data_IF_032078847772
#
_entry.id   IF_032078847772
#
_cell.length_a   1.000
_cell.length_b   1.000
_cell.length_c   1.000
_cell.angle_alpha   90.00
_cell.angle_beta   90.00
_cell.angle_gamma   90.00
#
_symmetry.space_group_name_H-M   'P 1'
#
loop_
_entity.id
_entity.type
_entity.pdbx_description
1 polymer ?
#
# COMPACT_ATOMS: atom_id res chain seq x y z
N UNK A 1 -45.73 43.05 18.36
CA UNK A 1 -45.40 42.00 17.46
C UNK A 1 -45.12 40.79 17.67
N UNK A 2 -45.54 40.09 17.36
CA UNK A 2 -45.54 38.08 17.30
C UNK A 2 -44.47 37.85 16.30
N UNK A 3 -43.13 37.23 16.76
CA UNK A 3 -42.78 36.64 16.16
C UNK A 3 -42.95 35.33 15.03
N UNK A 4 -42.56 35.04 13.82
CA UNK A 4 -42.90 33.75 12.86
C UNK A 4 -42.23 32.65 13.36
N UNK A 5 -42.96 31.56 13.56
CA UNK A 5 -42.56 30.21 13.43
C UNK A 5 -41.60 30.14 12.62
N UNK A 6 -40.07 29.01 13.57
CA UNK A 6 -39.29 28.34 12.85
C UNK A 6 -39.66 27.28 11.72
N UNK A 7 -39.24 27.77 10.73
CA UNK A 7 -39.52 26.31 9.73
C UNK A 7 -38.40 25.27 10.00
N UNK A 8 -38.78 23.80 10.30
CA UNK A 8 -37.87 22.67 9.83
C UNK A 8 -37.62 22.59 8.51
N UNK A 9 -36.24 22.74 8.02
CA UNK A 9 -35.40 22.26 7.16
C UNK A 9 -34.32 21.38 7.28
N UNK A 10 -33.87 20.48 6.65
CA UNK A 10 -32.22 20.37 6.25
C UNK A 10 -31.59 19.00 7.43
N UNK A 11 -32.07 17.98 7.20
CA UNK A 11 -31.30 16.50 7.37
C UNK A 11 -30.67 16.80 6.37
N UNK A 12 -29.18 16.42 6.70
CA UNK A 12 -27.96 15.52 5.95
C UNK A 12 -26.50 16.14 6.75
N UNK A 13 -26.18 14.85 7.37
CA UNK A 13 -25.30 13.77 7.08
C UNK A 13 -23.92 14.50 7.78
N UNK A 14 -23.36 14.53 8.82
CA UNK A 14 -21.91 14.35 9.33
C UNK A 14 -21.95 13.06 9.57
N UNK A 15 -21.52 11.93 8.73
CA UNK A 15 -21.31 10.73 8.77
C UNK A 15 -20.16 10.46 8.51
N UNK A 16 -19.09 9.98 9.54
CA UNK A 16 -17.81 9.45 9.84
C UNK A 16 -17.38 8.27 8.84
N UNK A 17 -16.53 8.78 8.12
CA UNK A 17 -15.97 7.96 6.97
C UNK A 17 -15.57 6.32 7.82
N UNK A 18 -16.67 5.73 7.37
CA UNK A 18 -16.36 4.58 8.32
C UNK A 18 -15.28 3.66 6.28
N UNK A 19 -14.53 2.89 6.25
CA UNK A 19 -13.88 2.12 5.29
C UNK A 19 -14.16 1.30 4.57
N UNK A 20 -15.67 0.45 5.33
CA UNK A 20 -16.32 -0.34 4.85
C UNK A 20 -17.40 -0.37 3.86
N UNK A 21 -17.27 0.99 3.17
CA UNK A 21 -18.35 1.00 1.89
C UNK A 21 -17.59 0.76 0.89
N UNK A 22 -18.67 -0.46 0.80
CA UNK A 22 -18.53 -1.10 -0.63
C UNK A 22 -19.03 -0.54 -1.82
N UNK A 23 -18.07 0.08 -2.64
CA UNK A 23 -18.15 1.22 -3.87
C UNK A 23 -18.92 -0.31 -4.66
N UNK A 24 -20.37 -0.51 -5.38
CA UNK A 24 -20.77 -1.07 -5.89
C UNK A 24 -20.57 -0.66 -7.53
N UNK A 25 -19.20 -0.62 -7.51
CA UNK A 25 -18.92 -0.69 -9.14
C UNK A 25 -18.83 -1.98 -9.83
N UNK A 26 -19.41 -1.95 -11.29
CA UNK A 26 -19.59 -3.20 -11.74
C UNK A 26 -18.36 -3.33 -11.58
N UNK A 27 -17.84 -4.91 -11.34
CA UNK A 27 -16.94 -6.01 -11.47
C UNK A 27 -16.61 -6.12 -12.65
N UNK A 28 -15.64 -5.90 -13.98
CA UNK A 28 -15.49 -6.14 -14.89
C UNK A 28 -14.88 -7.51 -14.98
N UNK A 29 -15.52 -8.51 -14.34
CA UNK A 29 -14.48 -9.77 -14.98
C UNK A 29 -13.85 -9.78 -15.40
N UNK A 30 -12.37 -9.86 -14.62
CA UNK A 30 -11.09 -10.26 -15.79
C UNK A 30 -10.67 -11.06 -15.76
N UNK A 31 -11.44 -12.32 -15.16
CA UNK A 31 -11.38 -13.66 -15.49
C UNK A 31 -12.58 -14.41 -15.84
N UNK A 32 -11.91 -15.61 -16.68
CA UNK A 32 -13.72 -16.40 -16.50
C UNK A 32 -12.87 -17.80 -15.92
N UNK A 33 -13.87 -18.71 -15.11
CA UNK A 33 -13.49 -19.66 -14.29
C UNK A 33 -13.92 -20.94 -14.97
N UNK A 34 -12.53 -21.88 -15.29
CA UNK A 34 -12.72 -23.03 -15.81
C UNK A 34 -12.08 -24.03 -14.90
N UNK A 35 -13.12 -25.04 -14.70
CA UNK A 35 -13.09 -26.54 -13.90
C UNK A 35 -11.96 -27.29 -15.26
N UNK A 36 -11.11 -27.98 -14.47
CA UNK A 36 -10.38 -28.67 -15.48
C UNK A 36 -10.63 -30.48 -15.05
N UNK A 37 -11.25 -30.69 -14.13
CA UNK A 37 -11.63 -31.94 -13.67
C UNK A 37 -10.18 -32.51 -12.94
N UNK A 38 -9.18 -31.83 -12.70
CA UNK A 38 -8.07 -32.29 -12.04
C UNK A 38 -8.91 -32.55 -10.21
N UNK A 39 -9.75 -32.08 -9.95
CA UNK A 39 -10.40 -32.13 -8.56
C UNK A 39 -10.11 -30.71 -7.73
N UNK A 40 -9.17 -29.87 -8.65
CA UNK A 40 -8.36 -28.70 -8.12
C UNK A 40 -9.13 -27.66 -7.67
N UNK A 41 -9.02 -26.48 -6.81
CA UNK A 41 -10.11 -25.28 -7.27
C UNK A 41 -9.76 -24.59 -8.77
N UNK A 42 -10.88 -24.59 -9.32
CA UNK A 42 -11.13 -23.94 -10.65
C UNK A 42 -10.17 -23.17 -11.22
N UNK A 43 -9.79 -22.81 -12.29
CA UNK A 43 -8.66 -22.07 -12.87
C UNK A 43 -9.32 -20.50 -13.17
N UNK A 44 -8.47 -19.37 -12.69
CA UNK A 44 -8.67 -18.55 -13.09
C UNK A 44 -8.11 -18.01 -14.41
N UNK A 45 -8.87 -18.17 -15.93
CA UNK A 45 -8.34 -17.95 -16.92
C UNK A 45 -8.33 -16.25 -17.11
N UNK A 46 -7.70 -15.61 -17.61
CA UNK A 46 -7.90 -13.98 -17.72
C UNK A 46 -8.50 -13.90 -19.34
N UNK A 47 -9.43 -13.11 -19.43
CA UNK A 47 -10.14 -12.51 -20.58
C UNK A 47 -9.04 -12.00 -21.44
N UNK A 48 -7.85 -11.62 -21.16
CA UNK A 48 -6.89 -10.84 -22.18
C UNK A 48 -7.36 -9.57 -22.25
N UNK A 49 -8.27 -9.09 -22.00
CA UNK A 49 -8.59 -8.08 -22.17
C UNK A 49 -8.38 -6.96 -21.14
N UNK A 50 -8.51 -5.41 -21.97
CA UNK A 50 -7.40 -4.53 -20.63
C UNK A 50 -8.76 -3.94 -20.07
N UNK A 51 -7.86 -3.79 -18.46
CA UNK A 51 -8.59 -3.39 -17.35
C UNK A 51 -7.59 -2.09 -16.66
N UNK A 52 -8.50 -1.61 -15.99
CA UNK A 52 -7.78 -0.15 -15.82
C UNK A 52 -7.22 -0.56 -14.08
N UNK A 53 -6.07 -0.52 -13.82
CA UNK A 53 -5.11 -0.58 -12.84
C UNK A 53 -5.11 1.02 -11.77
N UNK A 54 -5.87 0.72 -10.71
CA UNK A 54 -6.14 2.21 -10.04
C UNK A 54 -4.62 2.64 -8.74
N UNK A 55 -4.59 3.21 -8.43
CA UNK A 55 -3.77 3.33 -7.24
C UNK A 55 -2.52 2.78 -7.56
N UNK A 56 -1.93 2.64 -8.30
CA UNK A 56 -0.48 2.25 -8.28
C UNK A 56 0.56 3.48 -7.93
N UNK A 57 0.42 4.18 -7.98
CA UNK A 57 0.96 5.38 -8.12
C UNK A 57 2.69 5.30 -8.73
N UNK A 58 2.74 5.39 -9.84
CA UNK A 58 4.02 5.24 -11.00
C UNK A 58 3.49 5.37 -12.25
N UNK A 59 4.50 5.81 -12.73
CA UNK A 59 4.03 6.30 -14.41
C UNK A 59 5.44 5.38 -15.72
N UNK A 60 6.06 4.21 -14.66
CA UNK A 60 6.86 3.41 -15.46
C UNK A 60 7.78 3.86 -15.73
N UNK A 61 8.29 5.26 -15.70
CA UNK A 61 9.07 5.74 -16.66
C UNK A 61 11.01 5.41 -15.90
N UNK A 62 11.90 5.66 -16.79
CA UNK A 62 13.15 6.32 -16.15
C UNK A 62 13.29 7.11 -15.42
N UNK A 63 14.24 7.54 -14.57
CA UNK A 63 14.15 8.43 -13.50
C UNK A 63 15.67 8.83 -12.98
N UNK A 64 16.40 10.00 -13.32
CA UNK A 64 17.58 10.65 -13.06
C UNK A 64 17.07 11.33 -11.62
N UNK A 65 17.38 10.35 -9.76
CA UNK A 65 17.24 10.93 -9.55
C UNK A 65 18.45 11.64 -8.76
N UNK A 66 19.15 12.39 -9.43
CA UNK A 66 20.41 13.13 -9.05
C UNK A 66 21.27 11.72 -8.32
N UNK A 67 22.62 12.69 -8.14
CA UNK A 67 23.80 11.89 -7.73
C UNK A 67 24.03 11.11 -6.62
N UNK A 68 22.29 11.40 -5.75
CA UNK A 68 22.73 10.46 -4.15
C UNK A 68 21.97 9.02 -4.63
N UNK A 69 22.10 9.01 -5.77
CA UNK A 69 21.16 7.88 -6.25
C UNK A 69 21.92 7.19 -7.09
N UNK A 70 23.29 7.65 -7.88
CA UNK A 70 23.64 6.73 -8.66
C UNK A 70 24.79 5.49 -8.44
N UNK A 71 24.65 4.73 -8.87
CA UNK A 71 24.84 3.23 -8.92
C UNK A 71 26.12 2.93 -9.51
N UNK A 72 27.67 2.68 -9.20
CA UNK A 72 28.53 2.07 -10.13
C UNK A 72 28.43 0.52 -10.21
N UNK A 73 28.04 0.23 -11.34
CA UNK A 73 28.15 -1.43 -12.09
C UNK A 73 29.56 -2.15 -11.81
N UNK A 74 29.70 -3.26 -11.82
CA UNK A 74 30.39 -4.66 -11.69
C UNK A 74 31.82 -3.75 -12.80
N UNK A 75 31.05 -3.50 -13.87
CA UNK A 75 32.18 -3.04 -15.09
C UNK A 75 32.55 -1.79 -14.97
N UNK A 76 32.28 -0.99 -14.30
CA UNK A 76 32.66 0.32 -13.85
C UNK A 76 32.34 1.39 -14.45
N UNK A 77 30.83 0.93 -15.69
CA UNK A 77 29.86 2.03 -15.41
C UNK A 77 29.02 2.77 -14.54
N UNK A 78 28.37 3.72 -14.57
CA UNK A 78 27.56 4.13 -14.02
C UNK A 78 26.07 4.06 -14.17
N UNK A 79 25.24 3.58 -13.40
CA UNK A 79 23.89 3.45 -13.49
C UNK A 79 22.86 4.63 -12.77
N UNK A 80 22.80 6.00 -13.56
CA UNK A 80 22.10 7.34 -13.37
C UNK A 80 20.14 7.36 -13.09
N UNK A 81 19.89 6.43 -14.47
CA UNK A 81 18.26 6.30 -14.36
C UNK A 81 17.41 4.74 -13.51
N UNK A 82 16.52 5.02 -12.51
CA UNK A 82 16.00 3.93 -12.30
C UNK A 82 14.61 4.03 -12.66
N UNK A 83 13.72 2.78 -12.48
CA UNK A 83 12.47 2.26 -13.17
C UNK A 83 11.61 3.03 -11.70
N UNK A 84 10.98 4.00 -11.80
CA UNK A 84 9.70 4.25 -10.97
C UNK A 84 8.87 3.21 -10.57
N UNK A 85 9.15 2.71 -9.35
CA UNK A 85 8.65 1.34 -8.92
C UNK A 85 7.19 1.61 -8.62
N UNK A 86 6.06 0.95 -8.35
CA UNK A 86 4.97 1.00 -7.96
C UNK A 86 4.92 0.89 -6.49
N UNK A 87 4.37 1.97 -6.05
CA UNK A 87 4.00 2.74 -4.54
C UNK A 87 2.88 1.89 -3.75
N UNK A 88 2.72 0.86 -4.76
CA UNK A 88 1.98 -0.64 -3.92
C UNK A 88 2.89 -1.42 -2.72
N UNK A 89 2.67 -1.16 -2.02
CA UNK A 89 3.50 -2.09 -0.38
C UNK A 89 4.19 -1.12 0.18
N UNK A 90 4.33 0.27 -0.66
CA UNK A 90 5.97 1.45 0.11
C UNK A 90 5.50 1.20 1.59
N UNK A 91 5.05 1.32 2.05
CA UNK A 91 4.53 0.78 3.53
C UNK A 91 5.29 -0.19 4.17
N UNK A 92 5.28 -1.18 3.93
CA UNK A 92 5.96 -2.69 4.27
C UNK A 92 6.97 -2.83 3.84
N UNK A 93 7.98 -2.26 3.31
CA UNK A 93 8.98 -3.29 1.83
C UNK A 93 9.91 -1.80 2.16
N UNK A 94 10.57 -1.54 3.32
CA UNK A 94 11.72 -0.67 3.41
C UNK A 94 13.05 -2.14 3.70
N UNK A 95 14.33 -1.44 3.44
CA UNK A 95 14.35 -0.34 3.49
C UNK A 95 14.18 0.60 2.24
N UNK A 96 14.54 1.94 1.70
CA UNK A 96 14.38 2.46 0.65
C UNK A 96 15.60 2.67 0.01
N UNK A 97 14.98 3.16 -1.33
CA UNK A 97 16.15 3.57 -2.43
C UNK A 97 16.40 2.14 -3.19
N UNK A 98 16.83 2.25 -4.54
CA UNK A 98 17.39 1.25 -5.22
C UNK A 98 18.75 0.16 -4.76
N UNK A 99 19.71 1.25 -4.03
CA UNK A 99 20.34 1.08 -2.79
C UNK A 99 20.36 0.30 -1.51
N UNK A 100 18.86 0.58 -1.03
CA UNK A 100 18.23 0.37 -0.11
C UNK A 100 19.14 1.09 1.26
N UNK A 101 19.73 2.57 1.09
CA UNK A 101 20.28 3.21 2.10
C UNK A 101 19.61 4.15 2.64
N UNK A 102 18.45 3.91 2.96
CA UNK A 102 17.49 5.11 3.28
C UNK A 102 16.64 4.06 4.03
N UNK A 103 16.13 4.44 5.38
CA UNK A 103 15.95 3.51 6.06
C UNK A 103 14.16 4.01 7.05
N UNK A 104 13.82 5.06 6.16
CA UNK A 104 12.67 5.44 6.26
C UNK A 104 12.11 6.27 5.22
N UNK A 105 10.96 6.49 4.75
CA UNK A 105 10.32 7.48 3.91
C UNK A 105 10.61 8.66 3.91
N UNK A 106 10.68 8.95 5.24
CA UNK A 106 11.45 11.32 5.60
C UNK A 106 12.87 10.60 4.50
N UNK A 107 13.69 9.91 5.15
CA UNK A 107 15.02 10.09 4.68
C UNK A 107 15.01 9.52 2.85
N UNK A 108 14.22 8.72 2.35
CA UNK A 108 14.59 8.58 0.93
C UNK A 108 14.09 9.68 0.28
N UNK A 109 12.62 10.44 0.84
CA UNK A 109 12.20 11.65 0.06
C UNK A 109 13.06 13.01 -0.24
N UNK A 110 13.88 12.96 1.10
CA UNK A 110 14.70 13.94 1.20
C UNK A 110 15.90 13.84 0.75
N UNK A 111 16.16 12.67 0.28
CA UNK A 111 17.51 12.05 -0.19
C UNK A 111 17.27 12.62 -2.04
N UNK A 112 16.03 12.59 -2.55
CA UNK A 112 16.26 12.64 -3.78
C UNK A 112 16.30 14.09 -4.02
N UNK A 113 16.72 13.86 -5.39
CA UNK A 113 17.53 15.03 -6.35
C UNK A 113 16.85 14.83 -7.89
N UNK A 114 17.98 15.27 -8.91
CA UNK A 114 18.06 15.29 -10.35
C UNK A 114 16.29 15.54 -10.43
N UNK A 115 15.39 15.07 -11.66
CA UNK A 115 14.27 15.27 -11.79
C UNK A 115 13.29 15.40 -10.59
N UNK A 116 13.43 14.78 -9.60
CA UNK A 116 12.54 15.24 -8.51
C UNK A 116 12.98 15.85 -7.48
N UNK A 117 14.08 17.01 -7.97
CA UNK A 117 13.94 18.06 -6.81
C UNK A 117 13.03 18.72 -6.40
N UNK A 118 12.39 19.42 -6.83
CA UNK A 118 10.88 20.15 -7.19
C UNK A 118 9.72 19.63 -6.37
N UNK A 119 9.89 18.01 -6.11
CA UNK A 119 8.70 17.37 -5.47
C UNK A 119 9.35 17.09 -3.87
N UNK A 120 10.83 17.11 -4.05
CA UNK A 120 11.42 17.22 -2.39
C UNK A 120 11.57 18.07 -1.80
N UNK A 121 11.66 18.98 -2.48
CA UNK A 121 11.57 20.61 -2.29
C UNK A 121 10.07 20.81 -1.63
N UNK A 122 9.06 20.72 -2.64
CA UNK A 122 8.15 20.85 -2.17
C UNK A 122 7.23 20.04 -1.04
N UNK A 123 8.12 18.71 -0.60
CA UNK A 123 7.39 18.02 0.57
C UNK A 123 8.39 18.45 2.10
N UNK A 124 9.45 19.11 1.95
CA UNK A 124 10.67 19.77 2.69
C UNK A 124 9.93 21.08 3.30
N UNK A 125 8.95 22.03 2.75
CA UNK A 125 8.34 22.95 2.81
C UNK A 125 7.01 22.94 3.04
N UNK A 126 6.44 21.72 3.10
CA UNK A 126 5.24 21.30 3.52
C UNK A 126 5.16 22.09 5.70
N UNK A 127 4.18 22.03 6.17
CA UNK A 127 4.02 21.68 7.28
C UNK A 127 3.93 20.37 8.19
N UNK A 128 4.47 20.37 9.42
CA UNK A 128 4.95 19.40 9.81
C UNK A 128 3.66 18.56 9.75
N UNK A 129 2.26 18.66 9.79
CA UNK A 129 1.11 18.05 9.93
C UNK A 129 0.92 17.63 8.62
N UNK A 130 1.31 18.26 7.50
CA UNK A 130 1.18 18.10 6.23
C UNK A 130 2.10 16.85 5.28
N UNK A 131 3.00 16.64 6.38
CA UNK A 131 4.13 15.74 6.18
C UNK A 131 4.03 14.90 6.91
N UNK A 132 3.37 15.03 7.64
CA UNK A 132 3.10 13.75 8.68
C UNK A 132 1.96 12.95 7.66
N UNK A 133 0.41 13.74 7.76
CA UNK A 133 -0.59 12.78 6.78
C UNK A 133 0.13 12.48 5.25
N UNK A 134 0.97 13.33 4.71
CA UNK A 134 2.01 12.57 3.23
C UNK A 134 2.19 10.90 3.86
N UNK A 135 2.98 10.97 5.30
CA UNK A 135 3.60 9.92 5.82
C UNK A 135 2.77 8.91 5.59
N UNK A 136 1.91 8.81 6.61
CA UNK A 136 0.30 8.32 7.52
C UNK A 136 -0.06 7.65 5.72
N UNK A 137 -0.35 8.22 4.36
CA UNK A 137 -0.94 7.89 3.38
C UNK A 137 0.76 7.03 2.54
N UNK A 138 1.51 7.17 3.12
CA UNK A 138 2.50 6.35 2.01
C UNK A 138 2.55 4.56 3.16
N UNK A 139 2.90 4.89 4.46
CA UNK A 139 2.62 4.04 5.26
C UNK A 139 1.66 2.95 5.52
N UNK A 140 -0.04 3.81 4.73
CA UNK A 140 -1.00 2.95 4.53
C UNK A 140 -1.00 2.32 3.62
N UNK A 141 0.07 2.01 1.93
CA UNK A 141 0.66 1.15 1.29
C UNK A 141 0.83 0.39 0.97
N UNK A 142 0.43 -1.16 1.81
CA UNK A 142 0.54 -2.35 2.62
C UNK A 142 0.60 -3.11 1.80
N UNK A 143 1.44 -4.26 1.22
CA UNK A 143 1.12 -4.85 0.09
C UNK A 143 -0.08 -6.41 1.21
N UNK A 144 0.47 -6.77 2.04
CA UNK A 144 -0.37 -7.68 3.17
C UNK A 144 -0.22 -6.96 4.94
N UNK A 145 -1.00 -6.56 5.19
CA UNK A 145 -1.17 -6.18 7.01
C UNK A 145 -0.32 -7.38 7.18
N UNK A 146 0.80 -7.02 8.54
CA UNK A 146 1.71 -7.97 9.06
C UNK A 146 0.95 -9.32 9.71
N UNK A 147 -0.39 -9.03 10.09
CA UNK A 147 -1.46 -10.42 10.12
C UNK A 147 -1.62 -11.24 9.44
N UNK A 148 -1.59 -10.76 7.87
CA UNK A 148 -2.21 -11.80 6.76
C UNK A 148 -1.05 -12.16 6.17
N UNK A 149 0.61 -12.14 6.45
CA UNK A 149 1.75 -12.96 5.60
C UNK A 149 1.43 -14.20 6.25
N UNK A 150 1.74 -15.37 5.23
CA UNK A 150 1.81 -16.90 5.28
C UNK A 150 2.30 -17.41 6.10
N UNK A 151 2.61 -16.39 7.25
CA UNK A 151 3.84 -17.13 8.31
C UNK A 151 3.37 -17.08 9.46
N UNK A 152 1.93 -16.23 9.36
CA UNK A 152 1.04 -15.52 10.38
C UNK A 152 -0.09 -17.08 10.73
N UNK A 153 0.29 -18.10 11.58
CA UNK A 153 -0.44 -18.96 11.64
C UNK A 153 -1.77 -18.51 12.68
N UNK A 154 -1.96 -17.61 12.82
CA UNK A 154 -3.09 -16.84 13.81
C UNK A 154 -3.68 -15.24 13.09
N UNK A 155 -4.63 -15.76 12.46
CA UNK A 155 -4.67 -14.49 11.18
C UNK A 155 -5.69 -13.52 12.38
N UNK A 156 -5.52 -12.01 12.01
CA UNK A 156 -5.70 -11.22 13.08
C UNK A 156 -7.41 -11.38 12.84
N UNK A 157 -8.25 -11.18 14.06
CA UNK A 157 -9.49 -11.37 13.69
C UNK A 157 -9.64 -9.72 14.20
N UNK A 158 -10.73 -9.25 12.68
CA UNK A 158 -11.21 -7.27 12.61
C UNK A 158 -12.03 -7.46 13.85
N UNK A 159 -13.05 -8.20 14.94
CA UNK A 159 -13.61 -8.31 15.75
C UNK A 159 -13.08 -8.18 16.93
N UNK A 160 -11.76 -7.78 17.43
CA UNK A 160 -11.34 -7.49 18.28
C UNK A 160 -10.99 -5.78 19.00
N UNK A 161 -11.16 -5.52 19.76
CA UNK A 161 -11.01 -3.85 20.10
C UNK A 161 -9.64 -3.61 19.66
N UNK A 162 -8.88 -4.16 19.73
CA UNK A 162 -6.95 -3.55 19.53
C UNK A 162 -7.05 -3.54 17.78
N UNK A 163 -8.22 -4.17 16.84
CA UNK A 163 -7.26 -4.31 15.10
C UNK A 163 -6.54 -3.27 14.42
N UNK A 164 -5.98 -2.83 13.89
CA UNK A 164 -4.85 -4.03 13.79
C UNK A 164 -3.86 -3.98 15.37
N UNK A 165 -3.61 -5.54 15.39
CA UNK A 165 -2.81 -6.18 16.90
C UNK A 165 -1.66 -5.50 16.88
N UNK A 166 -1.39 -4.71 17.24
CA UNK A 166 -0.05 -3.99 17.60
C UNK A 166 1.28 -4.77 18.29
N UNK A 167 0.98 -6.36 18.56
CA UNK A 167 1.74 -6.98 19.09
C UNK A 167 1.83 -7.91 17.60
N UNK A 168 3.18 -8.36 17.29
CA UNK A 168 3.81 -9.54 16.24
C UNK A 168 2.86 -10.80 16.54
N UNK A 169 2.43 -11.26 15.82
CA UNK A 169 1.70 -12.91 15.79
C UNK A 169 2.63 -13.56 16.49
N UNK A 170 2.48 -14.07 17.70
CA UNK A 170 2.95 -15.16 18.07
C UNK A 170 3.01 -16.48 17.13
N UNK A 171 4.03 -17.17 17.01
CA UNK A 171 3.80 -18.19 16.24
C UNK A 171 3.92 -19.63 17.13
N UNK A 172 2.23 -19.91 16.82
CA UNK A 172 2.26 -21.05 18.10
C UNK A 172 2.81 -22.19 17.30
N UNK A 173 4.15 -22.65 17.32
CA UNK A 173 4.99 -23.40 17.11
C UNK A 173 4.39 -24.72 17.47
N UNK A 174 3.73 -25.25 18.47
CA UNK A 174 3.01 -26.17 18.57
C UNK A 174 1.81 -27.04 18.04
N UNK A 175 1.18 -25.95 16.92
CA UNK A 175 0.14 -26.80 16.08
C UNK A 175 0.52 -27.33 14.68
N UNK A 176 1.98 -26.57 14.39
CA UNK A 176 2.40 -26.88 13.08
C UNK A 176 3.06 -28.41 13.34
N UNK A 177 4.21 -29.01 13.87
CA UNK A 177 4.72 -30.16 14.36
C UNK A 177 4.43 -31.12 14.89
N UNK A 178 2.60 -30.85 15.26
CA UNK A 178 1.95 -32.36 16.04
C UNK A 178 1.55 -33.25 14.55
N UNK A 179 2.79 -34.06 14.03
CA UNK A 179 3.01 -35.04 13.47
C UNK A 179 1.82 -36.44 14.36
N UNK A 180 0.66 -36.68 14.24
CA UNK A 180 0.12 -37.54 15.17
C UNK A 180 0.37 -38.71 14.92
N UNK A 181 1.75 -38.95 14.52
CA UNK A 181 2.24 -40.15 14.48
C UNK A 181 3.80 -40.30 15.41
N UNK A 182 3.66 -39.21 16.04
CA UNK A 182 5.42 -39.29 17.00
C UNK A 182 4.32 -39.29 18.65
#
# INVERSE_FOLDING_TARGET
MPRPPFQETGLQELSRHNPAQTRTGAFTHTALTKDDGSGQPPLKLPLGNSFVVKDIFTDFKRHDLGANFYERNWDGTLQTQFLTRPLWGVGSTGPYGHDGRSMTLNDVILRHGGEALSARNAFATLKPNDQSSLITFLNSLVLFPPDDTASTLDPADPTKANFPQFGHGSIKLTVLFNDPTD
#
